data_IF_625041744673
#
_entry.id   IF_625041744673
#
_cell.length_a   1.000
_cell.length_b   1.000
_cell.length_c   1.000
_cell.angle_alpha   90.00
_cell.angle_beta   90.00
_cell.angle_gamma   90.00
#
_symmetry.space_group_name_H-M   'P 1'
#
loop_
_entity.id
_entity.type
_entity.pdbx_description
1 polymer ?
#
# COMPACT_ATOMS: atom_id res chain seq x y z
N UNK A 1 -18.50 23.36 5.88
CA UNK A 1 -17.26 23.10 6.51
C UNK A 1 -16.38 21.55 6.42
N UNK A 2 -15.14 21.99 5.68
CA UNK A 2 -14.21 20.68 4.96
C UNK A 2 -14.08 19.95 6.33
N UNK A 3 -14.58 18.71 6.60
CA UNK A 3 -14.48 17.99 7.49
C UNK A 3 -12.95 17.32 6.98
N UNK A 4 -12.01 17.28 8.60
CA UNK A 4 -10.57 16.43 8.52
C UNK A 4 -10.96 15.18 9.53
N UNK A 5 -10.59 14.46 8.79
CA UNK A 5 -10.50 13.32 9.78
C UNK A 5 -9.01 13.17 10.71
N UNK A 6 -8.88 13.16 11.99
CA UNK A 6 -8.02 13.27 12.77
C UNK A 6 -7.58 11.79 12.54
N UNK A 7 -6.69 11.24 11.68
CA UNK A 7 -5.81 10.25 11.71
C UNK A 7 -4.20 10.20 12.61
N UNK A 8 -4.12 9.24 13.38
CA UNK A 8 -2.89 9.13 14.38
C UNK A 8 -1.64 9.07 13.49
N UNK A 9 -0.91 9.90 13.37
CA UNK A 9 0.86 9.92 12.27
C UNK A 9 1.42 9.08 13.45
N UNK A 10 2.18 8.29 11.99
CA UNK A 10 3.13 7.57 12.36
C UNK A 10 4.42 7.93 11.80
N UNK A 11 5.68 8.22 11.88
CA UNK A 11 6.73 8.49 11.08
C UNK A 11 7.29 7.24 10.43
N UNK A 12 7.63 6.86 9.19
CA UNK A 12 8.05 5.60 8.49
C UNK A 12 9.71 5.49 8.40
N UNK A 13 9.99 6.93 8.33
CA UNK A 13 11.53 7.34 8.16
C UNK A 13 12.83 6.47 8.61
N UNK A 14 12.46 5.83 10.04
CA UNK A 14 12.93 5.40 10.58
C UNK A 14 14.00 3.98 10.00
N UNK A 15 12.62 3.11 9.91
CA UNK A 15 12.10 1.95 10.61
C UNK A 15 11.60 0.73 8.94
N UNK A 16 11.08 1.75 8.50
CA UNK A 16 10.33 1.09 7.06
C UNK A 16 10.45 2.30 5.60
N UNK A 17 11.68 2.38 5.44
CA UNK A 17 11.77 3.30 4.40
C UNK A 17 10.64 3.07 3.03
N UNK A 18 10.51 1.56 2.85
CA UNK A 18 9.64 1.61 1.43
C UNK A 18 8.29 0.91 2.15
N UNK A 19 7.88 1.21 3.51
CA UNK A 19 7.05 0.76 4.23
C UNK A 19 5.62 1.81 4.19
N UNK A 20 5.48 2.87 3.45
CA UNK A 20 4.53 3.49 3.19
C UNK A 20 2.56 3.55 2.98
N UNK A 21 2.66 2.29 2.30
CA UNK A 21 1.30 1.56 2.51
C UNK A 21 0.72 0.75 3.68
N UNK A 22 1.96 0.16 4.47
CA UNK A 22 1.67 -0.26 5.63
C UNK A 22 1.73 0.50 6.60
N UNK A 23 2.54 1.37 6.97
CA UNK A 23 2.36 2.30 8.09
C UNK A 23 0.96 3.51 7.94
N UNK A 24 0.91 3.75 6.50
CA UNK A 24 -1.07 4.45 6.33
C UNK A 24 -1.85 3.17 6.74
N UNK A 25 -1.77 2.39 6.44
CA UNK A 25 -2.55 0.93 6.60
C UNK A 25 -2.84 1.00 8.14
N UNK A 26 -2.15 1.39 9.45
CA UNK A 26 -1.81 0.85 10.70
C UNK A 26 -2.21 2.29 10.82
N UNK A 27 -1.89 3.73 10.41
CA UNK A 27 -2.49 4.82 10.75
C UNK A 27 -3.97 5.00 10.82
N UNK A 28 -4.67 4.30 9.75
CA UNK A 28 -5.97 4.16 9.31
C UNK A 28 -7.02 2.66 10.45
N UNK A 29 -5.78 1.91 10.75
CA UNK A 29 -6.44 0.88 12.27
C UNK A 29 -6.41 1.73 12.95
N UNK A 30 -5.42 2.58 13.63
CA UNK A 30 -5.42 2.87 14.86
C UNK A 30 -6.74 4.13 14.94
N UNK A 31 -6.91 4.83 13.61
CA UNK A 31 -7.85 5.63 13.98
C UNK A 31 -9.70 4.67 13.86
N UNK A 32 -9.56 3.81 13.52
CA UNK A 32 -10.80 2.44 14.18
C UNK A 32 -10.77 2.35 15.15
N UNK A 33 -9.90 2.81 16.48
CA UNK A 33 -9.42 1.90 17.08
C UNK A 33 -8.59 0.33 17.63
N UNK A 34 -8.46 0.15 16.58
CA UNK A 34 -7.10 -0.73 16.65
C UNK A 34 -5.79 -0.58 17.27
N UNK A 35 -5.41 -1.40 18.46
CA UNK A 35 -4.11 -1.32 19.33
C UNK A 35 -3.21 -2.42 18.20
N UNK A 36 -2.59 -1.45 17.15
CA UNK A 36 -1.57 -2.39 16.34
C UNK A 36 -0.23 -1.73 16.23
N UNK A 37 0.61 -2.21 15.72
CA UNK A 37 1.97 -2.08 15.15
C UNK A 37 2.06 -2.25 14.21
N UNK A 38 3.21 -1.50 13.28
CA UNK A 38 3.34 -1.27 12.11
C UNK A 38 4.54 -2.72 11.98
N UNK A 39 5.13 -3.15 12.78
CA UNK A 39 5.44 -4.87 12.65
C UNK A 39 5.05 -5.54 12.36
N UNK A 40 3.45 -5.96 13.06
CA UNK A 40 2.50 -6.79 13.53
C UNK A 40 1.83 -6.93 11.86
N UNK A 41 1.50 -5.69 11.48
CA UNK A 41 0.67 -5.89 10.25
C UNK A 41 1.43 -6.32 8.85
N UNK A 42 3.02 -5.90 9.18
CA UNK A 42 4.06 -6.52 8.00
C UNK A 42 3.90 -7.77 8.43
N UNK A 43 3.99 -8.29 9.34
CA UNK A 43 4.41 -10.00 9.63
C UNK A 43 3.11 -10.93 9.76
N UNK A 44 2.35 -10.68 9.82
CA UNK A 44 1.01 -11.22 10.02
C UNK A 44 -0.06 -11.05 9.18
N UNK A 45 -0.48 -9.67 8.33
CA UNK A 45 -1.25 -9.72 7.32
C UNK A 45 -0.71 -8.86 6.14
N UNK A 46 0.89 -8.92 5.84
CA UNK A 46 1.14 -8.20 4.80
C UNK A 46 1.73 -9.30 3.94
N UNK A 47 0.71 -9.91 2.89
CA UNK A 47 1.06 -11.10 1.80
C UNK A 47 2.57 -10.80 0.86
N UNK A 48 3.47 -10.31 1.13
CA UNK A 48 4.61 -10.10 0.41
C UNK A 48 6.13 -11.51 -0.25
N UNK A 49 6.68 -10.59 -1.23
CA UNK A 49 7.80 -11.63 -1.86
C UNK A 49 8.86 -10.91 -2.39
N UNK A 50 9.51 -11.07 -1.79
CA UNK A 50 11.12 -11.19 -2.34
C UNK A 50 11.72 -11.65 -4.07
N UNK A 51 12.71 -10.47 -4.63
CA UNK A 51 12.90 -10.96 -5.76
C UNK A 51 13.87 -12.01 -6.28
N UNK A 52 14.09 -12.24 -7.10
CA UNK A 52 14.89 -13.18 -7.97
C UNK A 52 15.61 -13.50 -8.76
N UNK A 53 16.91 -13.62 -9.25
CA UNK A 53 18.20 -13.29 -10.23
C UNK A 53 17.65 -15.12 -11.03
N UNK A 54 17.54 -15.43 -12.21
CA UNK A 54 17.21 -16.34 -12.63
C UNK A 54 17.80 -16.25 -13.74
N UNK A 55 19.14 -17.01 -14.36
CA UNK A 55 19.76 -16.57 -14.95
C UNK A 55 20.36 -15.67 -16.06
N UNK A 56 20.27 -14.72 -15.02
CA UNK A 56 21.08 -12.78 -14.95
C UNK A 56 19.47 -12.34 -15.23
N UNK A 57 18.67 -12.49 -15.55
CA UNK A 57 17.21 -11.81 -15.40
C UNK A 57 16.08 -12.19 -14.32
N UNK A 58 15.98 -10.81 -14.04
CA UNK A 58 15.33 -10.26 -12.49
C UNK A 58 13.68 -10.52 -12.80
N UNK A 59 13.33 -11.96 -11.41
CA UNK A 59 12.21 -12.21 -11.55
C UNK A 59 11.67 -11.45 -10.31
N UNK A 60 10.38 -11.21 -10.03
CA UNK A 60 9.92 -9.98 -8.98
C UNK A 60 8.08 -10.44 -9.01
N UNK A 61 7.36 -10.04 -7.82
CA UNK A 61 6.31 -10.62 -7.50
C UNK A 61 5.57 -9.66 -8.53
N UNK A 62 4.22 -10.04 -8.31
CA UNK A 62 2.53 -8.93 -9.12
C UNK A 62 2.57 -7.88 -7.80
N UNK A 63 2.75 -6.83 -8.44
CA UNK A 63 2.62 -5.64 -7.21
C UNK A 63 1.19 -5.57 -6.88
N UNK A 64 0.20 -6.38 -7.89
CA UNK A 64 -1.43 -6.21 -7.11
C UNK A 64 -1.68 -7.57 -6.48
N UNK A 65 -0.66 -8.15 -6.45
CA UNK A 65 -0.96 -9.62 -5.68
C UNK A 65 -0.29 -9.55 -4.08
N UNK A 66 1.34 -9.03 -4.41
CA UNK A 66 2.16 -8.96 -3.01
C UNK A 66 2.72 -7.64 -3.05
N UNK A 67 3.51 -7.17 -1.64
CA UNK A 67 4.32 -6.18 -1.65
C UNK A 67 5.93 -6.83 -2.13
N UNK A 68 6.20 -6.25 -3.35
CA UNK A 68 7.55 -6.41 -3.84
C UNK A 68 8.70 -6.11 -2.98
N UNK A 69 9.45 -7.27 -2.24
CA UNK A 69 10.73 -7.25 -1.86
C UNK A 69 10.02 -6.91 0.01
N UNK A 70 10.43 -6.28 1.07
CA UNK A 70 10.33 -6.10 2.22
C UNK A 70 10.09 -4.36 3.15
N UNK A 71 8.85 -4.18 3.24
CA UNK A 71 8.83 -2.88 3.68
C UNK A 71 10.21 -2.05 4.72
N UNK A 72 11.30 -2.69 5.08
CA UNK A 72 12.18 -2.81 6.07
C UNK A 72 13.28 -2.44 5.69
N UNK A 73 13.34 -2.83 3.83
CA UNK A 73 14.52 -2.84 3.08
C UNK A 73 14.61 -1.26 1.73
N UNK A 74 15.19 -0.37 1.58
CA UNK A 74 15.45 0.67 0.75
C UNK A 74 15.43 0.37 -0.62
N UNK A 75 15.63 -1.06 -0.63
CA UNK A 75 15.50 -1.61 -2.60
C UNK A 75 14.36 -1.79 -2.92
N UNK A 76 13.46 -2.23 -2.22
CA UNK A 76 12.11 -2.49 -2.39
C UNK A 76 10.97 -1.44 -3.09
N UNK A 77 10.03 -2.03 -3.56
CA UNK A 77 9.21 -1.64 -5.07
C UNK A 77 8.07 -1.33 -4.02
N UNK A 78 7.28 -1.88 -3.06
CA UNK A 78 5.89 -1.14 -2.66
C UNK A 78 4.77 -2.27 -3.07
N UNK A 79 4.05 -1.88 -3.31
CA UNK A 79 2.44 -2.59 -3.53
C UNK A 79 1.49 -1.58 -4.00
N UNK A 80 0.71 -1.99 -4.85
CA UNK A 80 -0.65 -1.92 -4.94
C UNK A 80 -2.27 -1.90 -4.22
N UNK A 81 -3.17 -1.14 -4.14
CA UNK A 81 -4.37 -1.38 -3.60
C UNK A 81 -4.91 -2.26 -2.88
N UNK A 82 -4.85 -3.18 -4.28
CA UNK A 82 -5.59 -4.61 -4.05
C UNK A 82 -4.82 -5.35 -2.81
N UNK A 83 -3.05 -5.07 -2.78
CA UNK A 83 -2.74 -6.09 -1.18
C UNK A 83 -2.88 -5.65 -0.27
N UNK A 84 -2.65 -4.34 -0.02
CA UNK A 84 -3.39 -3.40 1.39
C UNK A 84 -4.75 -3.70 1.83
N UNK A 85 -5.64 -3.97 0.64
CA UNK A 85 -7.06 -4.09 0.68
C UNK A 85 -7.19 -5.01 1.22
N UNK A 86 -6.17 -6.55 0.50
CA UNK A 86 -6.66 -7.49 1.24
C UNK A 86 -6.24 -8.15 2.97
N UNK A 87 -4.63 -6.93 3.20
CA UNK A 87 -4.34 -6.87 4.54
C UNK A 87 -4.94 -6.25 5.39
N UNK A 88 -5.96 -5.62 5.18
CA UNK A 88 -6.82 -4.80 5.98
C UNK A 88 -7.84 -5.74 6.32
N UNK A 89 -8.27 -6.47 5.23
CA UNK A 89 -9.90 -7.80 5.48
C UNK A 89 -9.52 -8.53 6.60
N UNK A 90 -8.27 -9.45 6.07
CA UNK A 90 -7.31 -10.10 7.48
C UNK A 90 -7.66 -10.04 8.65
N UNK A 91 -7.11 -8.53 9.04
CA UNK A 91 -6.83 -7.89 10.00
C UNK A 91 -7.84 -6.99 10.97
N UNK A 92 -9.23 -7.15 10.19
CA UNK A 92 -10.42 -6.21 10.55
C UNK A 92 -11.44 -7.59 10.63
N UNK A 93 -11.24 -8.31 10.20
CA UNK A 93 -12.45 -9.30 10.10
C UNK A 93 -13.23 -8.80 9.11
N UNK A 94 -14.52 -9.05 9.96
CA UNK A 94 -15.99 -8.46 9.45
C UNK A 94 -16.39 -7.31 10.17
N UNK A 95 -15.62 -6.80 11.07
CA UNK A 95 -16.34 -5.88 11.84
C UNK A 95 -16.39 -4.50 10.57
N UNK A 96 -15.49 -4.25 9.59
CA UNK A 96 -15.43 -3.08 8.98
C UNK A 96 -15.76 -3.68 7.37
N UNK A 97 -16.21 -3.28 6.55
CA UNK A 97 -16.27 -3.40 4.87
C UNK A 97 -15.02 -2.79 4.55
N UNK A 98 -13.83 -3.11 3.71
CA UNK A 98 -12.53 -2.55 3.01
C UNK A 98 -13.13 -2.64 1.49
N UNK A 99 -13.04 -1.70 1.09
CA UNK A 99 -13.64 -1.46 -0.73
C UNK A 99 -11.86 -0.77 -0.96
N UNK A 100 -11.65 -1.64 -2.35
CA UNK A 100 -11.44 -1.00 -3.38
C UNK A 100 -11.69 -0.27 -3.95
N UNK A 101 -11.29 1.22 -3.36
CA UNK A 101 -11.75 2.27 -4.76
C UNK A 101 -10.84 2.90 -5.65
N UNK A 102 -10.20 1.97 -5.95
CA UNK A 102 -9.28 2.41 -7.36
C UNK A 102 -9.98 2.75 -8.67
N UNK A 103 -9.70 4.33 -9.23
CA UNK A 103 -10.08 5.35 -10.37
C UNK A 103 -11.41 5.97 -9.88
N UNK A 104 -11.82 6.05 -8.62
CA UNK A 104 -12.84 6.49 -7.95
C UNK A 104 -12.34 8.53 -8.05
N UNK A 105 -13.04 9.37 -8.58
CA UNK A 105 -12.53 10.65 -8.52
C UNK A 105 -12.62 11.10 -6.95
N UNK A 106 -11.46 11.92 -6.92
CA UNK A 106 -11.53 12.63 -5.50
C UNK A 106 -12.78 13.44 -5.03
N UNK A 107 -12.87 14.19 -5.85
CA UNK A 107 -14.40 14.85 -5.19
C UNK A 107 -15.55 13.87 -4.46
N UNK A 108 -15.70 12.45 -5.31
CA UNK A 108 -16.21 11.57 -4.64
C UNK A 108 -15.76 10.77 -3.39
N UNK A 109 -14.98 10.84 -3.51
CA UNK A 109 -14.40 10.38 -2.40
C UNK A 109 -14.14 11.34 -1.18
N UNK A 110 -14.16 12.44 -1.23
CA UNK A 110 -14.24 13.50 -0.11
C UNK A 110 -15.88 13.75 0.68
N UNK A 111 -16.93 13.58 -0.84
CA UNK A 111 -18.23 13.22 -0.43
C UNK A 111 -18.57 12.55 0.79
N UNK A 112 -18.13 11.29 -0.33
CA UNK A 112 -19.23 9.89 0.12
C UNK A 112 -18.27 9.56 0.95
N UNK A 113 -17.02 9.69 1.63
CA UNK A 113 -16.54 8.80 2.22
C UNK A 113 -15.71 9.93 4.08
N UNK A 114 -15.01 10.35 3.40
CA UNK A 114 -14.48 11.49 4.06
C UNK A 114 -15.13 12.73 5.08
N UNK A 115 -15.48 13.14 4.39
CA UNK A 115 -17.11 14.31 4.88
C UNK A 115 -18.37 13.18 5.71
N UNK A 116 -17.97 11.80 5.55
CA UNK A 116 -18.54 11.13 6.39
C UNK A 116 -17.80 10.27 7.65
N UNK A 117 -16.78 10.79 7.88
CA UNK A 117 -15.64 10.50 8.86
C UNK A 117 -14.80 8.86 8.66
N UNK A 118 -15.41 8.11 7.29
CA UNK A 118 -14.77 7.14 6.75
C UNK A 118 -12.96 7.27 6.40
N UNK A 119 -11.83 6.82 6.68
CA UNK A 119 -10.60 6.77 6.07
C UNK A 119 -10.65 6.62 4.83
N UNK A 120 -9.55 7.34 4.19
CA UNK A 120 -8.94 6.97 2.94
C UNK A 120 -7.73 6.59 2.81
N UNK A 121 -7.04 5.62 1.66
CA UNK A 121 -5.88 5.95 1.59
C UNK A 121 -5.55 6.05 0.15
N UNK A 122 -4.60 6.98 0.04
CA UNK A 122 -4.27 7.23 -1.22
C UNK A 122 -2.98 6.98 -2.08
N UNK A 123 -3.12 6.38 -2.85
CA UNK A 123 -1.66 6.06 -3.94
C UNK A 123 -1.10 7.52 -4.52
N UNK A 124 -0.31 8.46 -4.44
CA UNK A 124 0.09 9.80 -5.16
C UNK A 124 1.60 9.57 -5.49
N UNK A 125 2.02 10.15 -6.62
CA UNK A 125 3.01 10.29 -7.18
C UNK A 125 3.59 11.63 -6.07
N UNK A 126 4.90 11.74 -6.06
CA UNK A 126 5.59 12.71 -5.18
C UNK A 126 5.10 14.07 -6.13
N UNK A 127 5.04 15.13 -5.10
CA UNK A 127 4.68 16.24 -5.75
C UNK A 127 3.24 16.56 -6.54
N UNK A 128 2.77 15.04 -6.76
CA UNK A 128 1.52 15.43 -7.38
C UNK A 128 1.91 15.51 -9.02
N UNK A 129 3.10 15.10 -9.33
CA UNK A 129 3.40 14.91 -10.62
C UNK A 129 2.87 13.53 -11.51
N UNK A 130 3.17 13.82 -12.82
CA UNK A 130 2.77 12.76 -13.43
C UNK A 130 3.20 11.08 -13.31
N UNK A 131 3.19 9.80 -13.24
CA UNK A 131 4.05 9.02 -12.91
C UNK A 131 5.46 8.74 -14.03
N UNK A 132 6.19 8.24 -13.69
CA UNK A 132 7.47 8.00 -13.94
C UNK A 132 7.78 6.38 -14.41
N UNK A 133 8.36 5.88 -15.52
CA UNK A 133 8.07 4.58 -15.91
C UNK A 133 9.53 4.34 -15.11
N UNK A 134 9.20 3.26 -13.84
CA UNK A 134 10.22 2.79 -13.21
C UNK A 134 10.95 1.33 -13.67
N UNK A 135 11.39 1.01 -12.77
CA UNK A 135 12.10 -0.21 -13.23
C UNK A 135 11.72 -1.42 -13.64
N UNK A 136 12.14 -2.61 -14.61
CA UNK A 136 11.53 -3.48 -14.92
C UNK A 136 11.59 -4.81 -14.89
N UNK A 137 11.03 -6.08 -14.38
CA UNK A 137 11.16 -7.38 -13.80
C UNK A 137 10.45 -8.36 -14.69
N UNK A 138 10.65 -9.75 -14.69
CA UNK A 138 9.75 -10.54 -15.17
C UNK A 138 8.93 -10.88 -14.28
N UNK A 139 7.47 -10.87 -14.43
CA UNK A 139 6.58 -11.72 -12.99
C UNK A 139 6.98 -13.49 -12.94
N UNK A 140 7.45 -13.62 -11.55
CA UNK A 140 7.18 -14.85 -11.14
C UNK A 140 6.58 -15.94 -11.48
N UNK A 141 5.33 -15.69 -11.76
CA UNK A 141 3.99 -16.34 -11.94
C UNK A 141 3.87 -16.63 -13.54
N UNK A 142 4.00 -15.76 -14.42
CA UNK A 142 3.89 -15.67 -15.70
C UNK A 142 5.10 -15.81 -17.04
N UNK A 143 5.90 -14.81 -16.34
CA UNK A 143 7.46 -14.54 -16.64
C UNK A 143 6.77 -13.55 -18.13
N UNK A 144 5.59 -13.07 -17.91
CA UNK A 144 5.48 -11.29 -18.26
C UNK A 144 6.60 -10.22 -17.70
N UNK A 145 7.08 -9.64 -18.59
CA UNK A 145 7.74 -8.29 -18.11
C UNK A 145 7.23 -7.40 -17.49
N UNK A 146 7.26 -6.93 -16.52
CA UNK A 146 6.46 -5.99 -16.09
C UNK A 146 6.97 -4.73 -15.15
N UNK A 147 6.56 -3.47 -15.89
CA UNK A 147 6.64 -1.83 -15.64
C UNK A 147 6.48 -1.48 -14.63
N UNK A 148 6.80 -1.30 -13.81
CA UNK A 148 6.53 -0.25 -12.30
C UNK A 148 6.43 1.05 -12.82
N UNK A 149 5.20 1.68 -12.56
CA UNK A 149 4.85 2.82 -12.43
C UNK A 149 5.34 3.26 -10.79
N UNK A 150 5.98 4.44 -10.66
CA UNK A 150 6.58 4.86 -9.42
C UNK A 150 5.55 5.71 -8.98
N UNK A 151 4.62 5.40 -8.05
CA UNK A 151 3.83 5.92 -7.50
C UNK A 151 4.29 5.87 -6.05
N UNK A 152 4.85 7.37 -5.47
CA UNK A 152 5.12 7.33 -3.94
C UNK A 152 3.50 7.73 -3.04
N UNK A 153 3.32 6.76 -1.98
CA UNK A 153 2.31 7.09 -1.04
C UNK A 153 2.53 8.01 -0.29
#
# INVERSE_FOLDING_TARGET
>A
MRNVIDVPYLDQSVRYPTGCESVSAVMLLRYLGYEMSVDEFIEQYLDRQEFELREGELYGPDPTKYFCGSPYDEESFGCYAPVITQALKKAIGEMYEVLDLTGTEIKTLQTEYIDKGMPVILWACINMREPITGPQWKLKDSGEVFTLSLIHI
#
